data_IF_728923326798
#
_entry.id   IF_728923326798
#
_cell.length_a   1.000
_cell.length_b   1.000
_cell.length_c   1.000
_cell.angle_alpha   90.00
_cell.angle_beta   90.00
_cell.angle_gamma   90.00
#
_symmetry.space_group_name_H-M   'P 1'
#
loop_
_entity.id
_entity.type
_entity.pdbx_description
1 polymer ?
#
# COMPACT_ATOMS: atom_id res chain seq x y z
N UNK A 1 -48.61 -61.44 -36.54
CA UNK A 1 -47.09 -61.16 -35.67
C UNK A 1 -46.47 -59.54 -36.49
N UNK A 2 -46.63 -59.22 -35.35
CA UNK A 2 -45.64 -57.21 -35.05
C UNK A 2 -44.51 -57.51 -35.38
N UNK A 3 -43.65 -57.50 -35.98
CA UNK A 3 -42.39 -56.70 -35.73
C UNK A 3 -42.19 -55.82 -35.21
N UNK A 4 -41.17 -55.20 -34.05
CA UNK A 4 -41.29 -54.26 -33.40
C UNK A 4 -39.64 -53.69 -34.81
N UNK A 5 -39.83 -52.49 -34.85
CA UNK A 5 -38.38 -51.61 -35.27
C UNK A 5 -38.15 -51.15 -33.82
N UNK A 6 -37.02 -51.58 -33.72
CA UNK A 6 -36.21 -50.56 -32.65
C UNK A 6 -35.65 -49.23 -33.59
N UNK A 7 -36.45 -48.18 -33.23
CA UNK A 7 -35.88 -47.12 -33.77
C UNK A 7 -34.29 -46.79 -32.93
N UNK A 8 -33.17 -46.83 -33.56
CA UNK A 8 -31.84 -47.05 -33.30
C UNK A 8 -31.92 -44.85 -32.83
N UNK A 9 -32.18 -44.54 -31.58
CA UNK A 9 -31.70 -43.21 -31.26
C UNK A 9 -30.18 -42.96 -31.94
N UNK A 10 -30.44 -41.70 -32.62
CA UNK A 10 -29.35 -41.42 -33.13
C UNK A 10 -28.11 -40.64 -31.65
N UNK A 11 -27.43 -41.48 -31.49
CA UNK A 11 -25.72 -41.33 -30.70
C UNK A 11 -25.92 -39.23 -30.81
N UNK A 12 -25.89 -38.76 -29.81
CA UNK A 12 -25.89 -37.38 -29.58
C UNK A 12 -24.91 -36.93 -30.72
N UNK A 13 -24.28 -36.36 -31.48
CA UNK A 13 -22.76 -36.10 -31.97
C UNK A 13 -22.31 -35.47 -31.18
N UNK A 14 -20.76 -35.22 -30.89
CA UNK A 14 -20.33 -34.49 -29.79
C UNK A 14 -19.98 -33.00 -30.82
N UNK A 15 -20.51 -32.00 -30.30
CA UNK A 15 -20.26 -30.59 -31.06
C UNK A 15 -19.00 -30.17 -31.08
N UNK A 16 -17.95 -30.36 -31.79
CA UNK A 16 -16.54 -30.54 -32.05
C UNK A 16 -16.13 -29.29 -32.03
N UNK A 17 -16.73 -28.16 -32.27
CA UNK A 17 -16.77 -26.86 -31.42
C UNK A 17 -17.09 -25.81 -30.34
N UNK A 18 -17.41 -26.57 -29.41
CA UNK A 18 -17.60 -26.23 -28.24
C UNK A 18 -16.75 -25.09 -27.14
N UNK A 19 -16.84 -23.73 -27.19
CA UNK A 19 -16.06 -23.19 -26.45
C UNK A 19 -15.67 -23.49 -25.14
N UNK A 20 -14.41 -23.88 -24.63
CA UNK A 20 -14.36 -24.00 -23.50
C UNK A 20 -15.20 -22.69 -22.44
N UNK A 21 -15.90 -23.00 -21.51
CA UNK A 21 -16.65 -21.53 -20.62
C UNK A 21 -15.84 -21.37 -19.49
N UNK A 22 -14.71 -22.29 -19.35
CA UNK A 22 -13.13 -22.19 -17.86
C UNK A 22 -12.76 -21.21 -17.81
N UNK A 23 -12.49 -20.82 -18.75
CA UNK A 23 -11.36 -19.63 -18.73
C UNK A 23 -12.08 -18.04 -18.63
N UNK A 24 -13.32 -17.92 -19.21
CA UNK A 24 -14.45 -17.05 -18.87
C UNK A 24 -14.99 -17.10 -17.35
N UNK A 25 -15.35 -17.88 -17.03
CA UNK A 25 -15.91 -18.23 -15.51
C UNK A 25 -14.86 -17.96 -14.63
N UNK A 26 -13.78 -18.46 -14.86
CA UNK A 26 -12.82 -18.56 -13.89
C UNK A 26 -12.40 -16.98 -13.68
N UNK A 27 -12.35 -16.53 -14.83
CA UNK A 27 -11.94 -15.08 -14.44
C UNK A 27 -13.27 -13.93 -14.05
N UNK A 28 -14.81 -14.54 -14.45
CA UNK A 28 -15.79 -13.31 -13.91
C UNK A 28 -16.00 -14.12 -12.39
N UNK A 29 -15.63 -15.04 -11.99
CA UNK A 29 -15.11 -15.13 -10.10
C UNK A 29 -14.32 -14.88 -9.67
N UNK A 30 -13.03 -14.35 -10.27
CA UNK A 30 -11.85 -13.49 -9.30
C UNK A 30 -12.13 -12.41 -9.85
N UNK A 31 -12.80 -11.89 -10.91
CA UNK A 31 -13.56 -10.26 -10.98
C UNK A 31 -14.74 -9.70 -9.54
N UNK A 32 -15.13 -11.07 -10.07
CA UNK A 32 -16.47 -10.43 -8.31
C UNK A 32 -15.98 -10.89 -7.09
N UNK A 33 -14.92 -11.70 -6.94
CA UNK A 33 -13.97 -11.57 -5.85
C UNK A 33 -13.63 -10.30 -5.47
N UNK A 34 -12.72 -9.86 -6.41
CA UNK A 34 -11.92 -8.72 -6.31
C UNK A 34 -13.15 -7.37 -6.22
N UNK A 35 -14.22 -7.34 -6.63
CA UNK A 35 -15.54 -6.54 -6.43
C UNK A 35 -15.91 -6.39 -4.97
N UNK A 36 -16.12 -7.70 -4.34
CA UNK A 36 -16.45 -7.85 -2.83
C UNK A 36 -15.05 -7.07 -2.12
N UNK A 37 -13.93 -8.08 -2.22
CA UNK A 37 -12.71 -7.54 -1.37
C UNK A 37 -12.93 -5.28 -1.62
N UNK A 38 -12.86 -4.98 -2.48
CA UNK A 38 -13.09 -3.70 -2.52
C UNK A 38 -14.02 -2.40 -1.69
N UNK A 39 -15.16 -3.40 -2.19
CA UNK A 39 -16.43 -2.93 -1.22
C UNK A 39 -16.07 -3.07 0.32
N UNK A 40 -15.66 -4.29 0.91
CA UNK A 40 -15.57 -4.47 2.27
C UNK A 40 -14.36 -3.34 2.57
N UNK A 41 -13.24 -3.31 2.00
CA UNK A 41 -12.06 -2.59 2.13
C UNK A 41 -12.67 -1.09 2.20
N UNK A 42 -13.01 -0.44 1.56
CA UNK A 42 -13.80 0.90 1.29
C UNK A 42 -14.46 1.01 2.37
N UNK A 43 -16.22 0.21 2.99
CA UNK A 43 -16.75 0.32 3.96
C UNK A 43 -16.05 0.40 5.42
N UNK A 44 -14.76 -0.57 5.36
CA UNK A 44 -13.64 -0.31 6.94
C UNK A 44 -12.94 1.21 6.56
N UNK A 45 -12.64 1.81 5.37
CA UNK A 45 -11.98 2.75 5.30
C UNK A 45 -12.53 4.12 5.32
N UNK A 46 -14.00 4.13 5.10
CA UNK A 46 -14.95 5.24 5.24
C UNK A 46 -14.87 5.37 6.74
N UNK A 47 -15.28 4.48 7.94
CA UNK A 47 -15.46 4.58 9.43
C UNK A 47 -13.99 5.28 9.25
N UNK A 48 -12.79 5.36 8.80
CA UNK A 48 -11.74 6.38 9.19
C UNK A 48 -11.23 7.53 9.21
N UNK A 49 -11.90 7.75 7.75
CA UNK A 49 -11.53 9.03 6.37
C UNK A 49 -13.11 10.06 6.87
N UNK A 50 -14.14 9.59 7.23
CA UNK A 50 -15.25 10.35 6.92
C UNK A 50 -14.93 11.47 8.38
N UNK A 51 -14.92 11.02 9.99
CA UNK A 51 -14.47 11.57 11.04
C UNK A 51 -13.36 12.76 10.55
N UNK A 52 -12.39 12.58 9.59
CA UNK A 52 -11.59 13.23 9.71
C UNK A 52 -12.06 14.77 8.36
N UNK A 53 -12.74 13.63 7.50
CA UNK A 53 -13.32 15.00 7.25
C UNK A 53 -14.15 16.58 7.30
N UNK A 54 -14.94 15.42 8.64
CA UNK A 54 -15.82 16.75 9.01
C UNK A 54 -15.01 17.50 10.12
N UNK A 55 -13.21 17.14 10.61
CA UNK A 55 -12.71 18.06 10.85
C UNK A 55 -11.97 19.18 9.72
N UNK A 56 -12.27 19.24 8.57
CA UNK A 56 -12.16 19.99 7.71
C UNK A 56 -13.37 21.43 8.36
N UNK A 57 -14.46 20.82 8.46
CA UNK A 57 -15.00 22.25 8.86
C UNK A 57 -15.38 23.04 9.40
N UNK A 58 -14.91 24.09 8.98
CA UNK A 58 -15.09 25.43 10.62
C UNK A 58 -13.54 25.13 10.82
N UNK A 59 -12.71 24.43 10.39
CA UNK A 59 -11.55 24.26 10.87
C UNK A 59 -10.56 25.60 11.46
N UNK A 60 -10.66 26.25 10.17
CA UNK A 60 -10.31 27.60 10.49
C UNK A 60 -10.46 28.59 10.98
N UNK A 61 -11.99 28.72 11.39
CA UNK A 61 -12.61 29.77 12.28
C UNK A 61 -12.29 29.00 13.67
N UNK A 62 -12.08 28.29 14.12
CA UNK A 62 -11.93 26.90 15.28
C UNK A 62 -10.24 27.30 15.73
N UNK A 63 -9.74 27.75 14.24
CA UNK A 63 -8.35 27.90 14.32
C UNK A 63 -8.07 29.38 14.84
N UNK A 64 -8.60 30.00 14.22
CA UNK A 64 -8.68 31.51 14.41
C UNK A 64 -9.21 32.03 15.26
N UNK A 65 -10.33 31.66 16.57
CA UNK A 65 -10.73 31.98 17.55
C UNK A 65 -9.60 31.14 18.42
N UNK A 66 -8.86 30.01 18.66
CA UNK A 66 -8.29 29.38 19.39
C UNK A 66 -6.38 30.51 19.59
N UNK A 67 -6.29 30.62 18.22
CA UNK A 67 -5.20 31.58 17.71
C UNK A 67 -5.45 33.03 18.66
N UNK A 68 -6.06 33.72 18.37
CA UNK A 68 -7.13 35.30 18.90
C UNK A 68 -6.64 35.19 20.54
N UNK A 69 -7.78 33.88 20.91
CA UNK A 69 -7.70 33.68 22.52
C UNK A 69 -6.15 33.64 23.06
N UNK A 70 -5.37 32.89 22.12
CA UNK A 70 -3.99 33.05 23.16
C UNK A 70 -2.59 33.42 22.52
N UNK A 71 -3.21 34.50 21.52
CA UNK A 71 -2.73 35.93 21.30
C UNK A 71 -1.78 36.27 21.99
N UNK A 72 -1.73 37.30 23.20
CA UNK A 72 -1.41 37.77 24.19
C UNK A 72 -0.26 37.12 24.62
N UNK A 73 -0.78 35.78 25.32
CA UNK A 73 0.08 34.65 25.99
C UNK A 73 1.30 34.35 25.48
N UNK A 74 0.91 34.41 23.66
CA UNK A 74 2.21 34.08 22.86
C UNK A 74 2.65 35.10 22.62
N UNK A 75 2.87 36.27 22.64
CA UNK A 75 3.57 37.10 22.44
C UNK A 75 4.38 37.63 23.96
N UNK A 76 3.77 37.63 25.02
CA UNK A 76 4.41 37.59 26.78
C UNK A 76 5.32 36.36 25.97
N UNK A 77 5.09 35.01 25.98
CA UNK A 77 6.14 33.90 26.39
C UNK A 77 7.65 34.48 25.13
N UNK A 78 6.97 35.26 23.89
CA UNK A 78 8.24 35.32 23.06
C UNK A 78 9.06 36.57 23.44
N UNK A 79 7.96 37.83 24.47
CA UNK A 79 9.19 38.44 24.82
C UNK A 79 10.03 38.17 26.09
N UNK A 80 9.70 36.67 26.86
CA UNK A 80 9.90 36.37 28.20
C UNK A 80 11.29 35.70 27.75
N UNK A 81 10.88 34.71 26.15
CA UNK A 81 12.41 34.21 25.64
C UNK A 81 13.22 35.76 25.53
N UNK A 82 13.24 36.41 24.97
CA UNK A 82 14.20 37.24 24.26
C UNK A 82 15.05 38.18 26.08
N UNK A 83 14.03 38.49 27.11
CA UNK A 83 14.70 38.39 28.67
C UNK A 83 16.03 37.61 29.13
N UNK A 84 15.29 36.06 28.84
CA UNK A 84 16.08 35.35 28.92
C UNK A 84 17.06 35.14 28.94
N UNK A 85 17.28 35.08 27.06
CA UNK A 85 18.42 35.30 26.27
C UNK A 85 19.30 36.35 27.00
N UNK A 86 19.17 37.38 26.72
CA UNK A 86 19.65 38.76 27.41
C UNK A 86 20.44 38.44 28.65
N UNK A 87 19.95 37.90 29.47
CA UNK A 87 20.36 37.75 30.56
C UNK A 87 21.14 36.23 30.48
N UNK A 88 21.18 35.62 29.91
CA UNK A 88 22.31 34.27 29.71
C UNK A 88 23.23 34.86 28.75
N UNK A 89 23.14 36.06 27.81
CA UNK A 89 23.98 36.22 27.20
C UNK A 89 25.28 37.35 27.97
N UNK A 90 24.62 37.61 28.86
CA UNK A 90 25.66 38.50 29.61
C UNK A 90 26.19 37.89 30.68
N UNK A 91 25.99 35.85 30.94
CA UNK A 91 26.35 35.25 31.62
C UNK A 91 27.01 34.53 31.60
N UNK A 92 26.80 33.86 30.41
CA UNK A 92 27.75 33.04 29.53
C UNK A 92 28.54 33.99 28.33
N UNK A 93 29.99 33.02 28.41
CA UNK A 93 30.88 33.41 27.42
C UNK A 93 30.59 33.38 25.88
N UNK A 94 30.93 34.16 24.85
CA UNK A 94 30.43 33.67 23.45
C UNK A 94 30.82 32.72 22.87
N UNK A 95 31.74 32.02 23.34
CA UNK A 95 32.83 31.20 22.91
C UNK A 95 32.08 30.01 23.22
N UNK A 96 31.91 29.61 24.29
CA UNK A 96 31.12 28.64 25.37
C UNK A 96 29.35 28.60 24.53
N UNK A 97 28.72 29.86 24.73
CA UNK A 97 27.73 29.57 23.69
C UNK A 97 27.63 28.95 22.01
N UNK A 98 28.51 29.21 21.47
CA UNK A 98 28.46 28.77 20.71
C UNK A 98 29.04 27.09 20.34
N UNK A 99 29.69 26.98 21.20
CA UNK A 99 30.05 25.40 21.43
C UNK A 99 28.83 24.59 21.74
N UNK A 100 28.02 25.07 23.09
CA UNK A 100 26.88 24.41 23.63
C UNK A 100 25.79 24.56 22.48
N UNK A 101 25.31 25.04 21.55
CA UNK A 101 24.56 25.26 20.47
C UNK A 101 24.62 24.43 19.63
N UNK A 102 26.49 24.17 18.99
CA UNK A 102 26.66 23.17 18.08
C UNK A 102 26.51 21.56 18.57
N UNK A 103 26.95 21.97 19.75
CA UNK A 103 26.49 20.60 20.73
C UNK A 103 24.56 19.92 20.84
N UNK A 104 24.31 21.21 20.96
CA UNK A 104 22.62 20.96 20.58
C UNK A 104 22.15 20.64 19.42
N UNK A 105 22.62 21.20 18.49
CA UNK A 105 22.00 20.87 17.15
C UNK A 105 22.51 19.70 16.65
N UNK A 106 23.64 18.94 16.97
CA UNK A 106 24.37 17.83 16.31
C UNK A 106 23.53 16.41 17.60
N UNK A 107 23.29 16.64 18.84
CA UNK A 107 22.24 15.62 19.38
C UNK A 107 20.93 15.73 18.94
N UNK A 108 19.97 17.34 18.46
CA UNK A 108 19.11 16.83 18.08
C UNK A 108 18.72 16.22 16.52
N UNK A 109 20.31 16.40 16.22
CA UNK A 109 19.92 15.85 14.49
C UNK A 109 20.48 13.88 15.22
N UNK A 110 21.11 13.67 15.95
CA UNK A 110 21.15 11.97 16.43
C UNK A 110 20.11 11.53 16.89
N UNK A 111 19.24 12.75 17.49
CA UNK A 111 17.58 12.02 18.07
C UNK A 111 16.41 11.79 17.28
N UNK A 112 16.68 12.43 16.23
CA UNK A 112 15.29 12.38 15.74
C UNK A 112 14.78 10.84 15.00
N UNK A 113 13.54 10.99 15.39
CA UNK A 113 12.95 9.29 15.44
C UNK A 113 12.78 8.91 14.14
N UNK A 114 12.45 7.53 14.20
CA UNK A 114 12.87 6.67 12.86
C UNK A 114 11.71 6.51 12.30
N UNK A 115 10.46 7.16 12.50
CA UNK A 115 9.16 7.54 11.80
C UNK A 115 9.26 8.61 10.67
N UNK A 116 10.54 9.81 10.85
CA UNK A 116 10.70 10.52 9.91
C UNK A 116 11.92 10.00 9.18
N UNK A 117 12.12 8.57 9.08
CA UNK A 117 12.42 8.34 7.87
C UNK A 117 12.00 7.34 7.01
N UNK A 118 10.49 7.02 7.03
CA UNK A 118 10.01 6.33 6.34
C UNK A 118 9.64 7.17 4.81
N UNK A 119 10.16 6.62 3.91
CA UNK A 119 10.13 6.78 2.47
C UNK A 119 8.54 6.49 1.91
N UNK A 120 7.73 7.44 1.47
CA UNK A 120 6.36 7.26 1.04
C UNK A 120 6.37 8.01 -0.62
N UNK A 121 7.40 8.21 -1.13
CA UNK A 121 7.63 9.02 -2.19
C UNK A 121 7.12 7.96 -3.68
N UNK A 122 7.70 6.58 -3.64
CA UNK A 122 6.94 5.40 -4.67
C UNK A 122 5.10 5.13 -4.24
N UNK A 123 4.60 5.29 -3.28
CA UNK A 123 3.68 5.03 -2.82
C UNK A 123 2.92 6.20 -3.64
N UNK A 124 3.10 7.17 -3.30
CA UNK A 124 2.88 8.45 -3.27
C UNK A 124 2.39 8.66 -4.82
N UNK A 125 3.90 8.26 -5.85
CA UNK A 125 3.33 8.35 -7.55
C UNK A 125 2.36 7.34 -8.03
N UNK A 126 2.02 6.57 -7.55
CA UNK A 126 1.01 5.27 -7.61
C UNK A 126 -0.25 5.83 -7.96
N UNK A 127 -0.99 5.14 -9.12
CA UNK A 127 -2.58 5.00 -9.31
C UNK A 127 -3.30 3.94 -9.48
N UNK A 128 -4.25 3.85 -9.32
CA UNK A 128 -5.09 2.11 -8.80
C UNK A 128 -4.67 1.38 -10.50
N UNK A 129 -4.62 2.51 -11.51
CA UNK A 129 -4.80 1.77 -12.94
C UNK A 129 -3.44 1.22 -13.35
N UNK A 130 -2.63 1.82 -12.40
CA UNK A 130 -1.13 1.48 -12.59
C UNK A 130 -0.20 1.00 -12.02
N UNK A 131 -0.60 -0.08 -11.20
CA UNK A 131 0.18 -1.04 -10.83
C UNK A 131 1.12 -2.02 -11.17
N UNK A 132 1.79 -1.95 -10.44
CA UNK A 132 3.16 -3.12 -10.88
C UNK A 132 1.94 -4.59 -10.99
N UNK A 133 2.62 -5.62 -12.02
CA UNK A 133 1.36 -6.67 -12.32
C UNK A 133 2.42 -7.40 -10.72
N UNK A 134 3.80 -7.37 -10.37
CA UNK A 134 4.65 -8.31 -9.91
C UNK A 134 4.04 -8.94 -8.46
N UNK A 135 3.74 -10.12 -8.31
CA UNK A 135 2.80 -10.13 -7.10
C UNK A 135 4.09 -9.77 -5.65
N UNK A 136 5.23 -9.69 -5.56
CA UNK A 136 6.23 -10.10 -4.33
C UNK A 136 6.24 -7.98 -4.52
N UNK A 137 6.48 -7.49 -5.26
CA UNK A 137 6.29 -6.16 -5.86
C UNK A 137 4.95 -5.85 -4.68
N UNK A 138 3.58 -6.31 -5.56
CA UNK A 138 2.64 -5.86 -4.97
C UNK A 138 2.22 -5.77 -3.43
N UNK A 139 3.04 -6.72 -2.65
CA UNK A 139 2.76 -6.79 -1.76
C UNK A 139 3.83 -6.10 -0.66
N UNK A 140 5.38 -6.02 -1.19
CA UNK A 140 5.77 -5.08 -0.51
C UNK A 140 5.33 -3.75 -0.96
N UNK A 141 4.86 -3.37 -1.28
CA UNK A 141 4.42 -2.07 -1.51
C UNK A 141 2.74 -1.99 -1.02
N UNK A 142 1.65 -2.81 -0.78
CA UNK A 142 0.73 -3.01 0.24
C UNK A 142 1.28 -2.99 1.53
N UNK A 143 2.33 -3.40 2.11
CA UNK A 143 2.98 -3.11 3.29
C UNK A 143 2.75 -1.97 3.52
N UNK A 144 4.22 -0.97 2.58
CA UNK A 144 4.57 0.40 3.01
C UNK A 144 3.32 1.23 2.57
N UNK A 145 2.66 1.11 2.11
CA UNK A 145 1.35 1.90 1.41
C UNK A 145 -0.08 1.76 2.89
N UNK A 146 -0.02 0.60 3.62
CA UNK A 146 -0.56 0.71 5.45
C UNK A 146 0.90 2.25 6.20
N UNK A 147 1.97 1.31 6.21
CA UNK A 147 2.08 2.67 6.88
C UNK A 147 2.49 3.49 6.76
N UNK A 148 2.48 4.39 5.41
CA UNK A 148 2.21 5.74 4.88
C UNK A 148 1.10 6.28 5.08
N UNK A 149 0.03 5.14 5.04
CA UNK A 149 -1.49 6.09 5.20
C UNK A 149 -1.26 6.36 6.60
N UNK A 150 -1.31 5.36 7.74
CA UNK A 150 -0.87 5.89 9.22
C UNK A 150 -0.12 6.80 9.41
N UNK A 151 0.78 7.45 8.86
CA UNK A 151 1.71 8.58 8.70
C UNK A 151 1.45 9.67 8.34
N UNK A 152 0.49 9.49 6.94
CA UNK A 152 -0.96 10.87 6.90
C UNK A 152 -1.98 10.81 7.70
N UNK A 153 -2.49 9.47 8.41
CA UNK A 153 -3.81 9.97 9.41
C UNK A 153 -2.75 10.56 10.63
N UNK A 154 -1.46 10.25 11.11
CA UNK A 154 -1.10 11.08 12.45
C UNK A 154 -0.84 12.39 12.03
N UNK A 155 -0.03 12.70 10.65
CA UNK A 155 0.14 14.02 10.17
C UNK A 155 -1.30 14.72 10.33
N UNK A 156 -2.26 14.16 9.74
CA UNK A 156 -3.62 15.02 9.48
C UNK A 156 -3.80 15.22 10.93
N UNK A 157 -4.12 13.96 11.69
CA UNK A 157 -4.63 14.41 13.10
C UNK A 157 -4.01 14.97 13.49
N UNK A 158 -2.85 15.62 13.57
CA UNK A 158 -1.72 16.23 14.63
C UNK A 158 -2.48 17.86 14.26
N UNK A 159 -2.33 18.49 12.92
CA UNK A 159 -2.63 19.58 12.48
C UNK A 159 -3.85 19.77 12.85
N UNK A 160 -4.78 18.83 12.72
CA UNK A 160 -6.67 19.08 12.42
C UNK A 160 -6.82 19.77 14.18
N UNK A 161 -6.21 18.88 15.44
CA UNK A 161 -5.50 18.83 16.95
C UNK A 161 -5.06 20.40 17.34
N UNK A 162 -4.69 20.85 15.97
CA UNK A 162 -3.89 22.14 16.48
C UNK A 162 -4.75 23.16 17.15
N UNK A 163 -5.99 23.54 17.10
CA UNK A 163 -6.56 24.73 17.72
C UNK A 163 -6.89 24.00 18.88
N UNK A 164 -6.87 22.61 19.53
CA UNK A 164 -7.23 22.26 20.82
C UNK A 164 -6.37 22.44 21.78
N UNK A 165 -4.47 22.54 20.86
CA UNK A 165 -3.24 22.27 21.75
C UNK A 165 -3.00 23.75 22.04
N UNK A 166 -3.10 24.09 20.81
CA UNK A 166 -2.30 25.73 20.88
C UNK A 166 -2.21 25.97 22.62
N UNK A 167 -3.36 26.15 22.97
CA UNK A 167 -3.29 27.24 24.92
C UNK A 167 -2.74 26.40 25.68
N UNK A 168 -2.63 24.38 26.02
CA UNK A 168 -2.30 23.65 26.75
C UNK A 168 -0.82 23.94 25.95
N UNK A 169 0.11 24.24 25.23
CA UNK A 169 1.44 23.87 24.26
C UNK A 169 2.33 25.80 25.34
N UNK A 170 1.13 27.08 24.33
CA UNK A 170 1.91 28.31 25.27
C UNK A 170 1.83 28.19 26.52
N UNK A 171 0.71 28.08 27.56
CA UNK A 171 1.03 27.73 28.87
C UNK A 171 2.15 26.72 29.59
N UNK A 172 2.47 25.46 28.86
CA UNK A 172 3.36 24.75 29.76
C UNK A 172 4.82 25.20 29.15
N UNK A 173 5.07 25.80 27.22
CA UNK A 173 6.26 26.74 27.13
C UNK A 173 6.33 28.17 28.29
N UNK A 174 5.13 28.52 28.38
CA UNK A 174 5.23 29.89 29.79
C UNK A 174 5.77 29.27 31.68
N UNK A 175 5.23 28.71 31.91
CA UNK A 175 5.88 27.97 32.99
C UNK A 175 7.32 27.68 32.69
N UNK A 176 7.25 26.80 32.08
CA UNK A 176 8.68 26.46 31.85
C UNK A 176 9.63 27.77 31.46
N UNK A 177 9.44 28.76 30.61
CA UNK A 177 9.93 29.84 30.76
C UNK A 177 10.16 30.86 32.11
N UNK A 178 9.19 30.89 32.91
CA UNK A 178 8.99 31.27 34.29
C UNK A 178 9.92 30.79 35.20
N UNK A 179 9.97 29.46 34.86
CA UNK A 179 10.85 28.30 36.26
C UNK A 179 12.39 28.85 35.54
N UNK A 180 12.54 29.16 34.53
CA UNK A 180 14.16 29.56 33.86
C UNK A 180 14.46 30.65 34.33
N UNK A 181 13.58 31.71 33.64
CA UNK A 181 13.87 33.32 34.23
C UNK A 181 14.19 33.38 35.93
N UNK A 182 13.61 32.61 36.52
CA UNK A 182 13.66 32.67 37.89
C UNK A 182 15.20 31.45 38.52
N UNK A 183 15.28 31.11 37.61
CA UNK A 183 17.04 30.33 37.83
C UNK A 183 18.13 30.95 37.04
N UNK A 184 17.78 31.32 35.88
CA UNK A 184 18.90 32.05 35.65
C UNK A 184 19.42 33.56 36.64
N UNK A 185 18.45 34.50 37.03
CA UNK A 185 18.52 35.55 38.45
C UNK A 185 19.56 34.80 39.86
N UNK A 186 19.00 33.55 39.60
CA UNK A 186 19.67 32.42 41.39
C UNK A 186 21.16 32.53 41.20
N UNK A 187 21.60 33.10 42.75
CA UNK A 187 23.15 33.25 43.76
C UNK A 187 23.51 31.89 43.04
N UNK A 188 23.20 30.39 43.03
CA UNK A 188 24.13 28.76 42.89
C UNK A 188 23.62 28.61 41.22
N UNK A 189 23.32 28.96 40.35
CA UNK A 189 22.81 28.23 38.99
C UNK A 189 24.09 27.97 38.13
N UNK A 190 24.36 27.08 37.42
CA UNK A 190 25.54 27.06 36.53
C UNK A 190 24.50 27.52 35.32
N UNK A 191 25.21 29.01 35.20
CA UNK A 191 24.61 29.59 33.19
C UNK A 191 24.64 28.74 32.11
N UNK A 192 25.57 28.06 32.13
CA UNK A 192 25.73 26.75 31.25
C UNK A 192 24.59 26.08 31.18
N UNK A 193 24.46 25.39 31.45
CA UNK A 193 23.23 24.41 32.10
C UNK A 193 21.82 25.79 31.79
N UNK A 194 21.57 26.63 32.24
CA UNK A 194 20.68 27.10 32.08
C UNK A 194 20.32 27.99 31.01
N UNK A 195 21.55 27.94 30.08
CA UNK A 195 21.48 28.36 28.77
C UNK A 195 21.24 27.01 27.69
N UNK A 196 21.63 25.98 28.06
CA UNK A 196 21.31 24.56 27.51
C UNK A 196 19.56 24.54 27.54
N UNK A 197 18.88 24.70 28.71
CA UNK A 197 17.92 25.02 29.12
C UNK A 197 16.76 25.59 28.03
N UNK A 198 17.44 26.59 27.91
CA UNK A 198 16.96 27.49 27.27
C UNK A 198 16.99 27.50 25.52
N UNK A 199 18.23 26.68 25.55
CA UNK A 199 18.35 26.16 24.06
C UNK A 199 16.93 25.38 23.13
N UNK A 200 16.81 24.35 24.65
CA UNK A 200 15.65 23.47 24.75
C UNK A 200 13.64 24.25 24.48
N UNK A 201 13.88 25.40 25.19
CA UNK A 201 12.94 26.11 25.39
C UNK A 201 12.76 26.86 24.27
N UNK A 202 13.66 27.10 23.08
CA UNK A 202 13.64 27.85 21.56
C UNK A 202 13.34 27.18 20.79
N UNK A 203 13.54 26.06 20.56
CA UNK A 203 13.80 25.09 19.80
C UNK A 203 11.99 24.55 19.92
N UNK A 204 11.33 24.40 21.49
CA UNK A 204 10.12 23.73 21.13
C UNK A 204 8.76 24.99 20.88
N UNK A 205 9.72 26.48 21.45
CA UNK A 205 8.90 27.66 20.58
C UNK A 205 8.72 28.01 18.98
N UNK A 206 10.12 27.41 18.75
CA UNK A 206 10.21 27.90 17.40
C UNK A 206 9.17 26.43 16.48
N UNK A 207 9.13 25.60 16.88
CA UNK A 207 8.10 24.53 16.49
C UNK A 207 6.75 25.16 16.71
N UNK A 208 6.62 25.79 17.41
CA UNK A 208 5.08 26.24 18.05
C UNK A 208 4.95 27.71 16.81
N UNK A 209 6.19 28.30 16.59
CA UNK A 209 6.18 29.35 15.67
C UNK A 209 5.70 28.70 14.12
N UNK A 210 6.12 27.92 13.93
CA UNK A 210 5.99 26.91 12.58
C UNK A 210 4.20 26.70 12.08
N UNK A 211 3.91 26.50 13.65
CA UNK A 211 2.23 26.30 13.62
C UNK A 211 1.59 27.57 14.06
N UNK A 212 2.39 28.80 14.18
CA UNK A 212 1.95 30.04 14.41
C UNK A 212 1.07 30.85 13.26
N UNK A 213 0.83 29.60 12.23
CA UNK A 213 0.41 30.80 10.82
C UNK A 213 -1.11 31.19 10.95
N UNK A 214 -0.85 32.20 9.44
CA UNK A 214 -2.47 32.89 9.46
C UNK A 214 -3.71 31.61 9.36
N UNK A 215 -4.88 32.27 9.58
CA UNK A 215 -6.01 30.92 9.60
C UNK A 215 -5.98 30.47 7.93
N UNK A 216 -6.08 31.19 7.12
CA UNK A 216 -6.51 31.05 5.98
C UNK A 216 -5.27 29.68 5.44
N UNK A 217 -4.13 30.12 6.01
CA UNK A 217 -2.80 28.92 5.59
C UNK A 217 -2.74 28.27 6.39
N UNK A 218 -3.55 28.08 7.95
CA UNK A 218 -3.85 26.74 8.56
C UNK A 218 -4.56 26.32 7.39
N UNK A 219 -5.69 26.54 7.20
CA UNK A 219 -6.79 25.54 6.53
C UNK A 219 -6.64 25.29 4.93
N UNK A 220 -5.90 25.88 4.52
CA UNK A 220 -5.12 25.51 3.51
C UNK A 220 -4.14 24.25 3.33
N UNK A 221 -3.14 24.17 4.23
CA UNK A 221 -2.28 23.42 4.77
C UNK A 221 -3.33 21.98 5.32
N UNK A 222 -4.47 22.27 5.75
CA UNK A 222 -4.92 21.18 6.60
C UNK A 222 -5.65 20.01 5.37
N UNK A 223 -6.39 21.03 4.26
CA UNK A 223 -6.81 20.95 3.04
C UNK A 223 -6.07 19.59 1.97
N UNK A 224 -4.54 20.01 1.92
CA UNK A 224 -3.55 19.54 1.28
C UNK A 224 -2.96 18.26 2.14
N UNK A 225 -3.09 18.13 3.33
CA UNK A 225 -2.77 16.79 4.62
C UNK A 225 -4.01 16.12 4.27
N UNK A 226 -5.04 16.43 4.14
CA UNK A 226 -6.54 15.34 4.18
C UNK A 226 -6.42 14.75 2.22
N UNK A 227 -5.83 15.58 1.59
CA UNK A 227 -5.51 15.36 0.19
C UNK A 227 -4.25 14.15 0.16
N UNK A 228 -3.40 14.19 0.67
CA UNK A 228 -2.62 13.20 0.74
C UNK A 228 -3.00 12.18 1.23
N UNK A 229 -3.53 11.93 2.84
CA UNK A 229 -4.15 10.74 3.18
C UNK A 229 -5.58 10.18 2.53
N UNK A 230 -5.53 10.82 1.79
CA UNK A 230 -6.97 10.43 1.29
C UNK A 230 -6.52 9.50 -0.35
N UNK A 231 -5.22 10.12 -0.94
CA UNK A 231 -4.77 9.60 -2.09
C UNK A 231 -4.25 8.11 -1.19
N UNK A 232 -3.48 8.27 -0.07
CA UNK A 232 -2.59 7.17 0.34
C UNK A 232 -3.50 5.93 0.82
N UNK A 233 -4.70 6.30 1.36
CA UNK A 233 -6.09 5.50 1.88
C UNK A 233 -6.17 4.58 0.40
N UNK A 234 -6.57 5.35 -0.55
CA UNK A 234 -6.94 4.54 -1.58
C UNK A 234 -6.28 4.03 -2.43
N UNK A 235 -4.74 4.08 -2.31
CA UNK A 235 -3.53 3.53 -2.86
C UNK A 235 -3.51 2.45 -2.43
N UNK A 236 -3.55 2.45 -0.86
CA UNK A 236 -3.59 1.19 -0.01
C UNK A 236 -4.28 0.17 -0.07
N UNK A 237 -5.99 0.82 -0.31
CA UNK A 237 -7.37 -0.31 -0.80
C UNK A 237 -6.68 -1.24 -2.57
N UNK A 238 -6.01 -0.29 -2.94
CA UNK A 238 -6.26 -1.03 -4.50
C UNK A 238 -5.19 -1.55 -4.34
N UNK A 239 -3.92 -1.26 -3.96
CA UNK A 239 -2.65 -2.43 -3.73
C UNK A 239 -3.63 -3.50 -3.04
N UNK A 240 -4.13 -3.97 -2.01
CA UNK A 240 -4.74 -5.32 -1.29
C UNK A 240 -6.00 -5.72 -2.38
N UNK A 241 -6.25 -5.11 -2.89
CA UNK A 241 -7.43 -5.55 -4.25
C UNK A 241 -6.72 -6.32 -5.46
N UNK A 242 -5.51 -6.03 -5.54
CA UNK A 242 -4.68 -6.01 -6.90
C UNK A 242 -4.20 -7.50 -6.05
N UNK A 243 -3.68 -7.68 -4.77
CA UNK A 243 -2.99 -8.52 -4.33
C UNK A 243 -4.16 -9.86 -4.05
N UNK A 244 -5.17 -9.74 -3.44
CA UNK A 244 -6.20 -10.31 -3.34
C UNK A 244 -7.08 -10.84 -4.46
N UNK A 245 -6.97 -9.82 -5.87
CA UNK A 245 -7.32 -10.34 -7.07
C UNK A 245 -6.41 -11.54 -7.59
N UNK A 246 -4.77 -11.56 -7.10
CA UNK A 246 -3.90 -12.58 -7.54
C UNK A 246 -4.06 -13.67 -6.93
N UNK A 247 -4.70 -14.01 -6.03
CA UNK A 247 -4.47 -14.84 -5.02
C UNK A 247 -5.76 -15.71 -5.20
N UNK A 248 -6.77 -15.16 -5.26
CA UNK A 248 -8.05 -15.51 -5.81
C UNK A 248 -7.68 -15.98 -7.20
N UNK A 249 -6.93 -15.47 -8.35
CA UNK A 249 -6.83 -15.91 -10.02
C UNK A 249 -6.03 -17.76 -9.14
N UNK A 250 -5.21 -17.33 -8.62
CA UNK A 250 -4.25 -19.06 -8.17
C UNK A 250 -4.95 -19.76 -7.57
N UNK A 251 -6.05 -20.05 -7.02
CA UNK A 251 -7.05 -20.27 -6.57
C UNK A 251 -8.06 -21.29 -7.06
N UNK A 252 -8.17 -20.34 -7.93
CA UNK A 252 -9.25 -20.75 -8.94
C UNK A 252 -8.42 -21.47 -10.10
N UNK A 253 -7.55 -21.24 -10.28
CA UNK A 253 -6.28 -21.83 -11.51
C UNK A 253 -6.48 -23.18 -11.01
N UNK A 254 -6.06 -23.49 -9.31
CA UNK A 254 -5.58 -24.33 -8.99
C UNK A 254 -6.88 -25.25 -8.50
N UNK A 255 -8.05 -24.92 -8.10
CA UNK A 255 -9.45 -25.80 -8.17
C UNK A 255 -9.36 -25.90 -10.00
N UNK A 256 -9.55 -25.67 -10.69
CA UNK A 256 -9.61 -26.06 -12.16
C UNK A 256 -8.60 -27.35 -12.55
N UNK A 257 -7.35 -26.87 -12.11
CA UNK A 257 -6.34 -28.15 -12.49
C UNK A 257 -6.40 -29.21 -11.40
N UNK A 258 -7.25 -29.16 -10.54
CA UNK A 258 -7.49 -30.10 -9.68
C UNK A 258 -8.91 -30.98 -10.34
N UNK A 259 -9.84 -30.14 -10.63
CA UNK A 259 -10.67 -30.80 -11.59
C UNK A 259 -10.86 -31.49 -12.92
N UNK A 260 -9.56 -30.74 -13.62
CA UNK A 260 -8.86 -31.71 -14.57
C UNK A 260 -8.17 -32.91 -14.95
N UNK A 261 -7.62 -32.95 -13.38
CA UNK A 261 -6.96 -34.19 -12.77
C UNK A 261 -7.76 -34.93 -12.36
N UNK A 262 -8.93 -34.83 -12.02
CA UNK A 262 -9.89 -35.59 -11.58
C UNK A 262 -10.55 -36.67 -12.36
N UNK A 263 -11.17 -35.89 -13.65
CA UNK A 263 -11.70 -35.98 -14.78
C UNK A 263 -10.34 -36.28 -16.01
N UNK A 264 -9.49 -36.53 -15.86
CA UNK A 264 -7.61 -36.85 -16.54
C UNK A 264 -8.52 -37.99 -17.57
N UNK A 265 -8.98 -38.99 -16.72
CA UNK A 265 -9.60 -40.13 -18.17
C UNK A 265 -10.52 -40.07 -19.11
N UNK A 266 -11.38 -39.11 -18.51
CA UNK A 266 -12.75 -39.17 -19.23
C UNK A 266 -12.08 -38.15 -20.40
N UNK A 267 -11.08 -37.08 -19.63
CA UNK A 267 -10.95 -35.90 -21.00
C UNK A 267 -9.55 -36.86 -22.03
N UNK A 268 -8.84 -37.70 -21.83
CA UNK A 268 -7.97 -37.96 -22.57
C UNK A 268 -8.96 -39.27 -23.47
N UNK A 269 -10.00 -39.58 -22.98
CA UNK A 269 -10.86 -40.64 -24.23
C UNK A 269 -11.82 -39.55 -25.00
N UNK A 270 -12.23 -38.69 -24.26
CA UNK A 270 -12.96 -37.44 -25.18
C UNK A 270 -11.74 -37.20 -26.20
N UNK A 271 -10.72 -36.36 -26.07
CA UNK A 271 -9.40 -36.30 -26.90
C UNK A 271 -9.09 -37.29 -27.73
N UNK A 272 -8.68 -38.45 -27.68
CA UNK A 272 -8.75 -39.89 -28.02
C UNK A 272 -10.02 -40.46 -29.01
N UNK A 273 -10.85 -39.81 -28.95
CA UNK A 273 -11.72 -39.82 -30.11
C UNK A 273 -11.66 -39.11 -31.03
N UNK A 274 -11.54 -39.36 -32.59
CA UNK A 274 -11.58 -38.80 -33.80
C UNK A 274 -12.09 -37.89 -34.36
N UNK A 275 -12.29 -37.01 -34.54
CA UNK A 275 -13.12 -36.24 -34.93
C UNK A 275 -13.92 -36.22 -36.17
N UNK A 276 -15.12 -35.93 -36.49
CA UNK A 276 -15.73 -36.51 -37.05
C UNK A 276 -15.57 -35.48 -38.60
N UNK A 277 -14.61 -36.07 -39.00
CA UNK A 277 -14.34 -35.27 -40.43
C UNK A 277 -13.09 -35.15 -41.19
N UNK A 278 -12.05 -35.32 -40.60
CA UNK A 278 -10.48 -35.97 -40.87
C UNK A 278 -10.53 -37.28 -41.57
N UNK A 279 -11.06 -36.82 -42.86
CA UNK A 279 -10.96 -38.09 -43.90
C UNK A 279 -9.87 -38.18 -44.25
N UNK A 280 -9.40 -39.53 -43.70
CA UNK A 280 -7.99 -40.09 -45.10
C UNK A 280 -8.75 -41.65 -45.19
N UNK A 281 -8.32 -42.07 -46.52
CA UNK A 281 -9.28 -42.88 -47.25
C UNK A 281 -9.37 -44.27 -46.64
N UNK A 282 -10.49 -44.51 -46.81
CA UNK A 282 -10.87 -46.11 -46.48
C UNK A 282 -9.73 -46.90 -47.59
N UNK A 283 -9.85 -47.89 -46.68
CA UNK A 283 -8.87 -49.00 -46.99
C UNK A 283 -10.42 -49.95 -47.38
N UNK A 284 -10.34 -50.68 -48.57
CA UNK A 284 -11.47 -51.36 -49.34
C UNK A 284 -10.76 -52.11 -50.18
N UNK A 285 -11.33 -53.51 -50.38
CA UNK A 285 -11.57 -54.40 -49.07
C UNK A 285 -11.74 -55.61 -49.57
N UNK A 286 -11.67 -56.35 -48.47
CA UNK A 286 -10.98 -57.84 -48.62
C UNK A 286 -11.05 -59.16 -49.76
N UNK A 287 -10.29 -60.05 -49.28
CA UNK A 287 -10.27 -61.38 -49.73
C UNK A 287 -9.94 -62.41 -48.63
N UNK A 288 -10.04 -63.33 -48.79
CA UNK A 288 -10.07 -64.33 -47.75
C UNK A 288 -9.42 -65.65 -48.78
N UNK A 289 -8.45 -66.56 -48.09
CA UNK A 289 -8.28 -67.94 -48.09
C UNK A 289 -7.16 -68.23 -47.67
N UNK A 290 -7.21 -68.89 -46.43
CA UNK A 290 -6.63 -70.26 -45.91
C UNK A 290 -5.39 -69.61 -45.03
N UNK A 291 -4.61 -71.16 -44.36
CA UNK A 291 -3.84 -70.66 -43.26
C UNK A 291 -2.47 -71.76 -43.97
N UNK A 292 -1.33 -71.82 -43.71
CA UNK A 292 -0.07 -72.19 -43.28
C UNK A 292 1.03 -71.74 -43.14
N UNK A 293 1.74 -72.02 -41.90
CA UNK A 293 3.29 -72.74 -41.71
C UNK A 293 4.19 -71.39 -41.97
N UNK A 294 5.49 -71.81 -41.15
CA UNK A 294 6.86 -71.60 -41.05
C UNK A 294 7.42 -69.86 -41.20
N UNK A 295 8.21 -69.88 -39.62
CA UNK A 295 9.66 -69.82 -39.79
C UNK A 295 10.05 -69.09 -40.75
N UNK A 296 11.01 -68.15 -40.61
CA UNK A 296 12.66 -67.18 -40.03
C UNK A 296 12.76 -66.07 -40.07
N UNK A 297 14.06 -66.14 -39.26
CA UNK A 297 14.82 -64.55 -38.89
C UNK A 297 15.28 -64.10 -40.15
N UNK A 298 15.17 -62.35 -39.71
CA UNK A 298 16.81 -61.81 -39.91
C UNK A 298 16.40 -60.18 -39.57
N UNK A 299 16.76 -59.44 -38.86
CA UNK A 299 18.24 -58.99 -38.91
C UNK A 299 18.20 -57.47 -39.44
N UNK A 300 18.68 -56.29 -39.50
CA UNK A 300 18.93 -55.11 -40.12
C UNK A 300 18.73 -53.92 -39.11
N UNK A 301 19.99 -53.51 -38.51
CA UNK A 301 20.45 -52.12 -38.48
C UNK A 301 20.09 -51.12 -39.20
N UNK A 302 20.21 -49.60 -39.06
CA UNK A 302 20.85 -49.00 -38.06
C UNK A 302 20.36 -47.62 -38.57
N UNK A 303 20.39 -46.35 -37.59
CA UNK A 303 20.89 -45.22 -37.86
C UNK A 303 20.22 -44.44 -39.27
N UNK A 304 19.89 -43.10 -38.79
CA UNK A 304 20.92 -41.95 -38.60
C UNK A 304 19.91 -40.40 -38.15
N UNK A 305 20.14 -39.84 -37.13
CA UNK A 305 19.80 -38.44 -37.30
C UNK A 305 21.15 -37.82 -37.49
N UNK A 306 21.56 -36.72 -37.95
CA UNK A 306 20.83 -35.03 -37.46
C UNK A 306 21.20 -34.13 -38.60
N UNK A 307 20.18 -33.60 -38.54
CA UNK A 307 20.83 -32.03 -39.01
C UNK A 307 20.21 -30.63 -38.25
N UNK A 308 20.39 -29.55 -37.54
CA UNK A 308 20.24 -28.12 -37.19
C UNK A 308 21.07 -27.44 -38.19
N UNK A 309 21.20 -26.56 -37.83
CA UNK A 309 20.70 -25.05 -38.55
C UNK A 309 21.16 -24.10 -39.09
N UNK A 310 20.12 -22.69 -39.22
CA UNK A 310 20.93 -21.83 -39.79
C UNK A 310 19.67 -20.66 -40.09
N UNK A 311 19.15 -20.20 -39.39
CA UNK A 311 20.03 -18.22 -39.68
C UNK A 311 19.21 -17.56 -40.83
N UNK A 312 19.07 -16.40 -40.47
CA UNK A 312 19.12 -15.24 -39.82
C UNK A 312 17.92 -14.64 -39.20
#
# INVERSE_FOLDING_TARGET
>A
MTQAYQVQKPTPQPDADCPDPTAPHTKYRVDAAAAQEASTLYTADAASVDPRYQLLHGAQGKYAEAKAAQKDAYEELAQQLDRIKDSLYCSVKEADRNRLAKCWQDLLGETKSVEQNLDCSEVDGLTCDQLPQEIDRLRALASQAGACATRADNAFDRLAGLPGTLGPRIKDLGTQATALEQEVCGPRNDPRRSFVKYLRLRHEFDLLKDDWVDPARYGCKLKRYFKVLLHRHVITICLKVAVARYDKSQAFEDEAKAAKKDNLIDLVLECATPKPGSGGPAAAPAEPSEPEDEESASEGYASTQPAKPESI
#
